data_IF_760138897289
#
_entry.id   IF_760138897289
#
_cell.length_a   1.000
_cell.length_b   1.000
_cell.length_c   1.000
_cell.angle_alpha   90.00
_cell.angle_beta   90.00
_cell.angle_gamma   90.00
#
_symmetry.space_group_name_H-M   'P 1'
#
loop_
_entity.id
_entity.type
_entity.pdbx_description
1 polymer ?
#
# COMPACT_ATOMS: atom_id res chain seq x y z
N UNK A 1 30.68 7.02 -0.11
CA UNK A 1 29.51 7.37 -0.46
C UNK A 1 28.50 6.29 0.92
N UNK A 2 27.83 7.12 1.22
CA UNK A 2 26.81 5.90 2.49
C UNK A 2 25.58 5.29 2.07
N UNK A 3 25.31 4.17 1.29
CA UNK A 3 24.28 3.61 0.61
C UNK A 3 23.08 3.53 2.26
N UNK A 4 22.58 4.57 2.60
CA UNK A 4 21.22 4.48 3.17
C UNK A 4 20.20 3.18 2.65
N UNK A 5 20.08 2.31 3.93
CA UNK A 5 18.95 1.06 3.32
C UNK A 5 17.84 1.75 3.43
N UNK A 6 16.95 1.43 2.44
CA UNK A 6 15.29 1.66 2.38
C UNK A 6 14.20 1.61 4.32
N UNK A 7 15.04 0.60 5.30
CA UNK A 7 15.12 0.53 6.35
C UNK A 7 15.02 2.20 7.17
N UNK A 8 16.17 2.74 6.67
CA UNK A 8 17.33 3.45 7.85
C UNK A 8 16.06 4.84 7.52
N UNK A 9 16.22 4.69 5.69
CA UNK A 9 15.07 6.10 5.24
C UNK A 9 13.70 6.16 6.46
N UNK A 10 12.70 4.58 6.20
CA UNK A 10 11.81 4.72 6.87
C UNK A 10 11.69 4.78 8.43
N UNK A 11 12.91 4.56 8.99
CA UNK A 11 13.32 4.99 10.73
C UNK A 11 13.59 6.65 10.45
N UNK A 12 14.05 7.12 9.66
CA UNK A 12 13.88 8.66 9.54
C UNK A 12 12.60 9.60 9.22
N UNK A 13 11.98 8.69 8.37
CA UNK A 13 10.78 9.47 8.03
C UNK A 13 9.65 8.86 9.12
N UNK A 14 9.61 8.20 9.41
CA UNK A 14 9.17 7.30 10.97
C UNK A 14 9.24 8.71 12.36
N UNK A 15 11.07 8.99 12.51
CA UNK A 15 11.08 9.90 13.01
C UNK A 15 10.94 10.94 12.81
N UNK A 16 10.88 11.83 11.36
CA UNK A 16 10.49 12.98 10.90
C UNK A 16 9.45 13.25 10.80
N UNK A 17 8.15 12.37 10.76
CA UNK A 17 6.69 12.53 11.00
C UNK A 17 6.38 13.00 12.01
N UNK A 18 7.23 12.12 13.17
CA UNK A 18 7.15 12.65 15.07
C UNK A 18 7.54 14.17 15.21
N UNK A 19 7.83 14.95 14.48
CA UNK A 19 8.65 15.83 14.81
C UNK A 19 8.31 16.77 13.75
N UNK A 20 6.51 16.53 13.21
CA UNK A 20 5.94 17.56 12.66
C UNK A 20 4.84 18.38 13.69
N UNK A 21 5.69 19.31 14.29
CA UNK A 21 4.78 19.98 15.08
C UNK A 21 3.30 20.16 14.93
N UNK A 22 1.90 20.28 15.84
CA UNK A 22 0.78 20.65 15.23
C UNK A 22 0.45 22.25 15.13
N UNK A 23 1.54 22.60 15.09
CA UNK A 23 1.75 24.33 14.58
C UNK A 23 1.35 24.89 13.16
N UNK A 24 1.51 23.53 11.97
CA UNK A 24 1.02 23.61 10.42
C UNK A 24 -0.78 23.94 10.66
N UNK A 25 -1.54 22.91 11.17
CA UNK A 25 -2.73 23.16 10.90
C UNK A 25 -3.36 24.37 11.84
N UNK A 26 -2.49 25.20 12.50
CA UNK A 26 -2.99 26.00 13.28
C UNK A 26 -2.41 27.31 12.86
N UNK A 27 -2.06 27.88 11.59
CA UNK A 27 -1.90 28.65 10.59
C UNK A 27 -2.64 29.19 9.38
N UNK A 28 -3.48 28.11 9.15
CA UNK A 28 -4.62 28.64 8.00
C UNK A 28 -6.00 28.75 8.85
N UNK A 29 -6.54 30.25 8.60
CA UNK A 29 -7.06 30.92 9.40
C UNK A 29 -8.85 30.27 8.46
N UNK A 30 -8.45 29.92 7.35
CA UNK A 30 -9.48 29.41 6.79
C UNK A 30 -10.30 27.76 7.50
N UNK A 31 -9.44 27.07 8.66
CA UNK A 31 -9.56 25.93 9.28
C UNK A 31 -10.13 26.20 11.12
N UNK A 32 -9.70 27.38 11.30
CA UNK A 32 -9.83 28.00 12.50
C UNK A 32 -10.80 27.86 13.24
N UNK A 33 -12.34 28.06 12.07
CA UNK A 33 -13.67 28.12 12.59
C UNK A 33 -14.10 27.12 12.44
N UNK A 34 -13.84 25.83 12.06
CA UNK A 34 -14.51 24.89 11.64
C UNK A 34 -13.95 23.32 12.32
N UNK A 35 -13.00 23.88 13.47
CA UNK A 35 -12.38 22.99 13.87
C UNK A 35 -13.37 22.76 15.24
N UNK A 36 -13.53 21.45 15.75
CA UNK A 36 -14.16 21.20 16.56
C UNK A 36 -13.74 21.42 17.89
N UNK A 37 -14.10 23.05 19.07
CA UNK A 37 -13.62 22.77 20.55
C UNK A 37 -13.37 21.70 21.24
N UNK A 38 -13.73 20.24 21.16
CA UNK A 38 -13.92 18.98 21.82
C UNK A 38 -14.13 18.06 20.92
N UNK A 39 -13.07 16.97 21.16
CA UNK A 39 -13.42 15.98 20.15
C UNK A 39 -13.65 14.22 21.50
N UNK A 40 -14.39 13.63 20.66
CA UNK A 40 -14.69 12.22 21.24
C UNK A 40 -13.65 11.30 21.44
N UNK A 41 -12.43 11.70 20.79
CA UNK A 41 -11.20 10.31 20.76
C UNK A 41 -10.04 11.03 20.30
N UNK A 42 -8.84 10.84 20.91
CA UNK A 42 -7.66 11.41 20.22
C UNK A 42 -6.68 9.92 20.40
N UNK A 43 -6.51 10.07 19.24
CA UNK A 43 -5.15 9.26 18.92
C UNK A 43 -4.29 9.07 18.35
N UNK A 44 -2.84 8.87 18.23
CA UNK A 44 -1.71 9.09 17.56
C UNK A 44 -1.78 9.11 16.23
N UNK A 45 -2.79 8.12 15.49
CA UNK A 45 -2.92 7.78 14.12
C UNK A 45 -4.50 7.87 14.10
N UNK A 46 -5.03 8.30 13.33
CA UNK A 46 -6.42 8.45 12.66
C UNK A 46 -6.09 7.82 11.14
N UNK A 47 -6.58 6.65 10.87
CA UNK A 47 -6.92 6.58 9.11
C UNK A 47 -8.03 6.66 8.87
N UNK A 48 -8.37 7.06 7.58
CA UNK A 48 -9.52 7.42 7.12
C UNK A 48 -10.07 6.31 6.01
N UNK A 49 -10.90 5.32 6.01
CA UNK A 49 -11.43 4.14 5.17
C UNK A 49 -11.16 3.15 5.74
N UNK A 50 -11.59 1.88 5.60
CA UNK A 50 -10.98 0.65 6.25
C UNK A 50 -11.10 -0.33 5.27
N UNK A 51 -10.69 0.11 3.89
CA UNK A 51 -9.90 -0.46 2.46
C UNK A 51 -8.90 -1.34 2.52
N UNK A 52 -8.43 -1.88 1.42
CA UNK A 52 -6.77 -2.76 1.75
C UNK A 52 -5.95 -1.74 2.03
N UNK A 53 -5.90 -0.38 1.17
CA UNK A 53 -4.68 0.34 2.09
C UNK A 53 -4.61 1.05 3.23
N UNK A 54 -6.22 1.26 4.12
CA UNK A 54 -6.20 2.10 5.38
C UNK A 54 -5.89 0.81 6.13
N UNK A 55 -5.99 -0.88 5.74
CA UNK A 55 -5.75 -2.08 6.69
C UNK A 55 -4.55 -2.14 6.38
N UNK A 56 -3.86 -1.96 5.54
CA UNK A 56 -2.00 -2.54 5.67
C UNK A 56 -1.60 -1.11 6.05
N UNK A 57 -2.14 0.46 6.23
CA UNK A 57 -1.58 0.93 7.34
C UNK A 57 -1.81 0.89 8.57
N UNK A 58 -2.64 0.10 8.85
CA UNK A 58 -3.24 -0.02 10.93
C UNK A 58 -2.41 -1.66 10.53
N UNK A 59 -1.90 -2.33 10.12
CA UNK A 59 -0.91 -3.49 10.43
C UNK A 59 0.64 -3.00 10.57
N UNK A 60 0.56 -2.30 9.50
CA UNK A 60 2.08 -1.73 9.54
C UNK A 60 2.40 -0.72 10.70
N UNK A 61 1.50 -0.11 10.88
CA UNK A 61 1.92 0.85 11.99
C UNK A 61 1.75 -0.21 13.11
N UNK A 62 1.24 -1.17 13.28
CA UNK A 62 1.19 -2.16 14.72
C UNK A 62 2.57 -2.86 14.70
N UNK A 63 2.72 -3.58 13.72
CA UNK A 63 4.03 -4.11 13.54
C UNK A 63 5.43 -3.04 13.53
N UNK A 64 4.85 -2.00 13.71
CA UNK A 64 5.90 -0.48 13.85
C UNK A 64 6.24 -0.17 15.46
N UNK A 65 5.16 -0.99 16.19
CA UNK A 65 4.90 -0.49 17.73
C UNK A 65 3.64 0.76 17.97
N UNK A 66 3.32 1.17 16.77
CA UNK A 66 2.12 2.08 16.94
C UNK A 66 0.98 1.81 17.47
N UNK A 67 0.29 1.21 18.50
CA UNK A 67 -0.89 0.68 18.23
C UNK A 67 -1.99 1.21 19.03
N UNK A 68 -1.87 2.40 19.14
CA UNK A 68 -2.47 3.86 19.61
C UNK A 68 -3.17 4.47 18.01
N UNK A 69 -3.89 3.56 17.67
CA UNK A 69 -4.60 3.49 16.01
C UNK A 69 -6.20 3.87 16.32
N UNK A 70 -6.67 4.84 15.15
CA UNK A 70 -8.37 4.65 14.88
C UNK A 70 -8.29 4.59 13.83
N UNK A 71 -9.04 3.93 13.51
CA UNK A 71 -9.72 3.50 11.72
C UNK A 71 -10.90 3.97 12.18
N UNK A 72 -11.57 5.13 10.96
CA UNK A 72 -12.79 5.05 10.65
C UNK A 72 -13.50 4.74 9.21
N UNK A 73 -14.28 3.71 9.06
CA UNK A 73 -15.25 3.55 8.01
C UNK A 73 -16.77 4.04 8.07
N UNK A 74 -16.73 4.23 6.92
CA UNK A 74 -18.02 5.31 6.35
C UNK A 74 -19.27 4.26 6.48
N UNK A 75 -18.80 3.13 5.94
CA UNK A 75 -19.49 1.82 5.76
C UNK A 75 -19.89 0.76 7.07
N UNK A 76 -21.26 -0.01 6.67
CA UNK A 76 -21.23 -0.97 7.73
C UNK A 76 -20.52 -1.94 8.04
N UNK A 77 -19.11 -2.32 6.62
CA UNK A 77 -18.15 -3.23 6.92
C UNK A 77 -17.17 -2.55 6.64
N UNK A 78 -16.19 -3.40 6.80
CA UNK A 78 -14.68 -3.19 6.52
C UNK A 78 -14.61 -3.66 5.33
N UNK A 79 -13.10 -3.70 4.46
CA UNK A 79 -12.44 -4.18 3.29
C UNK A 79 -12.59 -3.67 1.93
N UNK A 80 -13.72 -2.49 2.00
CA UNK A 80 -14.36 -1.65 0.72
C UNK A 80 -14.13 -2.44 -0.17
N UNK A 81 -13.34 -2.03 -1.47
CA UNK A 81 -13.11 -2.71 -3.34
C UNK A 81 -12.25 -3.98 -3.02
N UNK A 82 -11.69 -4.04 -1.96
CA UNK A 82 -11.03 -5.11 -1.94
C UNK A 82 -11.30 -6.24 -1.24
N UNK A 83 -12.35 -6.16 -0.45
CA UNK A 83 -13.09 -7.07 0.06
C UNK A 83 -14.54 -8.01 -1.06
N UNK A 84 -14.52 -7.31 -2.02
CA UNK A 84 -15.29 -7.82 -3.32
C UNK A 84 -14.07 -8.28 -4.11
N UNK A 85 -13.07 -7.88 -4.49
CA UNK A 85 -12.59 -8.02 -5.67
C UNK A 85 -12.00 -9.49 -5.63
N UNK A 86 -11.81 -10.44 -6.63
CA UNK A 86 -11.34 -11.46 -7.25
C UNK A 86 -10.29 -11.72 -6.40
N UNK A 87 -9.58 -11.42 -5.75
CA UNK A 87 -8.62 -11.83 -4.67
C UNK A 87 -7.34 -12.24 -5.72
N UNK A 88 -6.91 -11.45 -7.02
CA UNK A 88 -5.95 -11.51 -7.34
C UNK A 88 -5.11 -10.76 -7.47
N UNK A 89 -3.59 -10.52 -7.07
CA UNK A 89 -2.77 -9.55 -7.12
C UNK A 89 -1.38 -9.96 -8.09
N UNK A 90 -1.56 -8.96 -9.13
CA UNK A 90 -0.38 -9.04 -10.34
C UNK A 90 0.89 -9.03 -9.15
N UNK A 91 1.88 -9.97 -9.33
CA UNK A 91 3.22 -9.24 -9.28
C UNK A 91 4.65 -10.42 -9.86
N UNK A 92 5.38 -9.93 -10.47
CA UNK A 92 6.34 -10.68 -10.85
C UNK A 92 7.06 -11.37 -9.80
N UNK A 93 6.60 -12.76 -9.24
CA UNK A 93 7.08 -13.58 -8.27
C UNK A 93 7.94 -15.09 -9.63
N UNK A 94 9.37 -14.94 -9.50
CA UNK A 94 10.06 -15.54 -10.05
C UNK A 94 9.92 -16.45 -9.34
N UNK A 95 9.59 -17.47 -8.57
CA UNK A 95 9.65 -18.84 -7.71
C UNK A 95 8.66 -19.41 -8.25
N UNK A 96 7.42 -18.74 -8.31
CA UNK A 96 5.89 -19.01 -9.03
C UNK A 96 6.10 -19.35 -10.53
N UNK A 97 6.58 -18.06 -11.16
CA UNK A 97 6.85 -17.88 -12.65
C UNK A 97 8.06 -19.44 -13.13
N UNK A 98 8.86 -19.48 -12.86
CA UNK A 98 9.85 -20.17 -13.40
C UNK A 98 9.55 -21.42 -13.24
N UNK A 99 8.89 -22.03 -11.92
CA UNK A 99 8.21 -23.23 -11.81
C UNK A 99 7.43 -23.96 -13.26
N UNK A 100 6.65 -23.02 -13.64
CA UNK A 100 5.80 -22.97 -15.04
C UNK A 100 6.55 -22.41 -16.09
N UNK A 101 7.65 -22.33 -16.19
CA UNK A 101 8.39 -21.78 -17.43
C UNK A 101 8.28 -20.66 -18.88
N UNK A 102 7.67 -19.15 -17.08
CA UNK A 102 7.67 -18.20 -17.39
C UNK A 102 8.65 -17.10 -17.22
N UNK A 103 9.54 -16.87 -18.05
CA UNK A 103 9.97 -15.72 -17.88
C UNK A 103 9.60 -14.48 -17.53
N UNK A 104 9.96 -13.75 -16.08
CA UNK A 104 9.03 -12.09 -16.49
C UNK A 104 10.05 -11.73 -15.17
N UNK A 105 10.19 -9.63 -15.85
CA UNK A 105 10.72 -8.59 -14.92
C UNK A 105 9.86 -7.67 -14.33
N UNK A 106 10.31 -6.78 -13.83
CA UNK A 106 9.41 -5.52 -13.29
C UNK A 106 9.94 -4.42 -14.55
N UNK A 107 10.51 -4.72 -15.23
CA UNK A 107 10.65 -3.77 -16.63
C UNK A 107 9.56 -4.40 -17.36
N UNK A 108 8.69 -5.88 -17.90
CA UNK A 108 8.11 -5.83 -18.34
C UNK A 108 6.57 -6.00 -18.00
N UNK A 109 6.85 -5.81 -16.55
CA UNK A 109 5.55 -5.67 -15.84
C UNK A 109 5.07 -4.07 -15.77
N UNK A 110 5.72 -3.23 -15.92
CA UNK A 110 6.04 -1.94 -16.19
C UNK A 110 5.58 -1.53 -17.00
N UNK A 111 5.83 -1.83 -18.38
CA UNK A 111 5.81 -1.49 -20.09
C UNK A 111 4.22 -2.08 -19.78
N UNK A 112 4.31 -3.30 -19.94
CA UNK A 112 2.70 -3.88 -20.15
C UNK A 112 1.65 -3.02 -19.90
N UNK A 113 1.98 -2.84 -18.26
CA UNK A 113 1.00 -2.23 -17.49
C UNK A 113 0.69 -0.67 -17.90
N UNK A 114 1.84 0.35 -18.62
CA UNK A 114 1.76 1.30 -18.97
C UNK A 114 0.92 1.22 -20.49
N UNK A 115 0.89 0.48 -21.64
CA UNK A 115 0.52 -0.22 -23.03
C UNK A 115 -0.78 -0.57 -22.25
N UNK A 116 -1.04 -1.39 -21.66
CA UNK A 116 -2.87 -1.93 -21.27
C UNK A 116 -3.46 -0.74 -20.99
N UNK A 117 -2.83 0.31 -20.31
CA UNK A 117 -3.58 1.75 -19.88
C UNK A 117 -3.65 2.67 -21.09
N UNK A 118 -2.79 2.29 -22.16
CA UNK A 118 -2.95 3.24 -23.15
C UNK A 118 -2.22 4.23 -23.01
N UNK A 119 -0.97 4.33 -22.11
CA UNK A 119 -0.57 5.24 -21.33
C UNK A 119 -0.83 6.30 -20.68
N UNK A 120 -1.84 6.41 -20.35
CA UNK A 120 -2.95 7.08 -19.58
C UNK A 120 -2.57 7.72 -18.28
N UNK A 121 -1.92 6.45 -18.10
CA UNK A 121 -1.41 6.45 -16.16
C UNK A 121 -0.22 7.24 -15.99
N UNK A 122 -0.05 7.30 -14.14
CA UNK A 122 1.04 8.28 -13.84
C UNK A 122 2.62 7.07 -14.39
N UNK A 123 3.09 7.72 -14.98
CA UNK A 123 4.65 6.86 -15.11
C UNK A 123 5.12 6.00 -13.63
N UNK A 124 4.98 7.57 -12.57
CA UNK A 124 5.62 7.01 -11.22
C UNK A 124 5.09 6.03 -10.65
N UNK A 125 3.78 6.58 -10.39
CA UNK A 125 2.84 5.56 -9.79
C UNK A 125 2.81 4.34 -10.21
N UNK A 126 2.94 3.82 -11.42
CA UNK A 126 3.18 2.81 -11.96
C UNK A 126 4.10 2.00 -11.36
N UNK A 127 5.59 2.48 -11.77
CA UNK A 127 6.70 2.30 -11.62
C UNK A 127 6.39 1.68 -9.59
N UNK A 128 6.16 2.78 -8.96
CA UNK A 128 5.83 2.16 -7.62
C UNK A 128 5.26 1.18 -7.22
N UNK A 129 4.02 1.18 -8.42
CA UNK A 129 3.42 -0.21 -8.11
C UNK A 129 4.03 -1.62 -8.08
N UNK A 130 4.88 -1.49 -9.24
CA UNK A 130 5.09 -2.85 -9.74
C UNK A 130 6.44 -3.26 -9.16
N UNK A 131 7.31 -2.41 -8.61
CA UNK A 131 8.75 -2.34 -7.70
C UNK A 131 8.75 -2.84 -6.24
N UNK A 132 6.96 -2.50 -5.88
CA UNK A 132 6.55 -3.08 -4.59
C UNK A 132 5.83 -4.59 -4.45
N UNK A 133 5.01 -4.80 -5.46
CA UNK A 133 4.48 -5.76 -5.81
C UNK A 133 5.07 -6.97 -5.27
N UNK A 134 6.07 -7.45 -5.72
CA UNK A 134 6.63 -9.00 -5.16
C UNK A 134 6.83 -8.92 -3.39
N UNK A 135 7.72 -7.72 -2.81
CA UNK A 135 7.82 -7.61 -1.57
C UNK A 135 6.35 -7.72 -0.73
N UNK A 136 5.35 -6.64 -1.07
CA UNK A 136 3.85 -6.93 -0.83
C UNK A 136 3.03 -8.54 -0.85
N UNK A 137 3.66 -8.91 -1.99
CA UNK A 137 3.21 -10.85 -2.07
C UNK A 137 3.83 -11.15 -0.85
N UNK A 138 5.25 -11.32 -0.14
CA UNK A 138 6.07 -12.02 0.55
C UNK A 138 5.39 -11.23 1.83
N UNK A 139 5.30 -10.15 2.33
CA UNK A 139 4.60 -9.61 3.50
C UNK A 139 3.27 -9.67 3.82
N UNK A 140 2.40 -10.13 2.84
CA UNK A 140 0.90 -10.58 3.03
C UNK A 140 1.09 -12.40 3.12
N UNK A 141 2.34 -12.98 2.77
CA UNK A 141 1.92 -14.24 3.29
C UNK A 141 2.92 -14.07 4.53
N UNK A 142 3.54 -13.33 5.08
CA UNK A 142 3.95 -13.25 6.55
C UNK A 142 3.18 -12.97 7.38
N UNK A 143 2.14 -12.36 6.96
CA UNK A 143 0.99 -11.91 7.84
C UNK A 143 -0.36 -13.26 7.62
N UNK A 144 0.20 -14.61 7.39
CA UNK A 144 -0.97 -15.43 6.84
C UNK A 144 -1.81 -15.88 6.05
N UNK A 145 -1.53 -14.70 4.58
CA UNK A 145 -2.32 -14.83 3.65
C UNK A 145 -1.67 -15.91 2.86
N UNK A 146 -2.19 -17.16 2.20
CA UNK A 146 -2.28 -18.41 1.22
C UNK A 146 -2.52 -17.96 0.26
N UNK A 147 -1.54 -17.53 -0.79
CA UNK A 147 -1.64 -17.75 -2.46
C UNK A 147 -1.24 -18.99 -2.91
N UNK A 148 -2.59 -18.87 -4.40
CA UNK A 148 -1.59 -20.46 -5.04
C UNK A 148 -0.05 -20.51 -5.59
N UNK A 149 -0.16 -21.98 -5.54
CA UNK A 149 1.41 -22.01 -6.12
C UNK A 149 1.72 -21.52 -7.28
N UNK A 150 0.40 -21.33 -8.48
CA UNK A 150 0.37 -21.14 -9.60
C UNK A 150 0.15 -19.66 -9.81
N UNK A 151 1.23 -19.00 -10.64
CA UNK A 151 0.20 -17.24 -11.43
C UNK A 151 -0.52 -18.05 -12.57
N UNK A 152 -2.01 -17.59 -12.69
CA UNK A 152 -2.84 -16.92 -13.95
C UNK A 152 -2.22 -16.03 -14.61
N UNK A 153 -3.29 -15.99 -15.74
CA UNK A 153 -3.40 -14.58 -16.80
C UNK A 153 -5.00 -13.86 -16.07
N UNK A 154 -4.78 -13.23 -15.43
CA UNK A 154 -6.43 -12.77 -15.11
C UNK A 154 -6.23 -11.95 -17.08
N UNK A 155 -7.85 -12.20 -16.77
CA UNK A 155 -8.87 -11.70 -17.84
C UNK A 155 -8.23 -10.19 -17.89
N UNK A 156 -7.74 -10.08 -19.75
CA UNK A 156 -7.81 -8.58 -19.99
C UNK A 156 -5.91 -8.41 -19.45
N UNK A 157 -5.37 -9.15 -18.73
CA UNK A 157 -3.63 -9.08 -18.57
C UNK A 157 -3.21 -9.45 -19.98
N UNK A 158 -1.53 -9.08 -20.40
CA UNK A 158 -1.16 -9.36 -21.26
C UNK A 158 -0.04 -10.35 -20.69
N UNK A 159 -0.14 -10.71 -19.50
CA UNK A 159 0.69 -11.92 -19.41
C UNK A 159 0.29 -12.27 -17.53
N UNK A 160 0.94 -13.76 -17.52
CA UNK A 160 0.55 -14.31 -16.08
C UNK A 160 1.32 -13.86 -15.16
N UNK A 161 0.34 -13.15 -14.12
CA UNK A 161 1.31 -12.48 -13.41
C UNK A 161 0.46 -13.07 -11.89
N UNK A 162 -0.95 -13.30 -11.93
CA UNK A 162 -2.32 -12.95 -10.89
C UNK A 162 -2.21 -14.17 -9.89
#
# INVERSE_FOLDING_TARGET
MMELSRRKLLVAAGAAAAAVPAAHAAQDPSLSDNVPKKWDRTVKLLIVGAGGAGLTAAVSAAQNGLTDTLILEKMAYIGGNTAISGGGMNAVDPARQKAQGIEDSIENHYEQTLKGGDYRANPALVKELVENAPETVTWLESIGMKFKDKVYQVYGSLYPRG
#
